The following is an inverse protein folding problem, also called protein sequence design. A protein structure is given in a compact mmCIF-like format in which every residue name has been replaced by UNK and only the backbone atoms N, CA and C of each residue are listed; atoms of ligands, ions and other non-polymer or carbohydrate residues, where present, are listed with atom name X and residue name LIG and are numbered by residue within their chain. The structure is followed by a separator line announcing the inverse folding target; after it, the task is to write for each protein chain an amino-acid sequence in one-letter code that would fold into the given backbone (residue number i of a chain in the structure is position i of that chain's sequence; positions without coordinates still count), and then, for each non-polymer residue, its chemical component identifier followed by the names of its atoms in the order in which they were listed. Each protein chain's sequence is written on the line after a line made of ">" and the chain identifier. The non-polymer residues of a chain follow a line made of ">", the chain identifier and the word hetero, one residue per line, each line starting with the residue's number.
data_IF_133254983337
#
_entry.id   IF_133254983337
#
_cell.length_a   1.000
_cell.length_b   1.000
_cell.length_c   1.000
_cell.angle_alpha   90.00
_cell.angle_beta   90.00
_cell.angle_gamma   90.00
#
_symmetry.space_group_name_H-M   'P 1'
#
loop_
_entity.id
_entity.type
_entity.pdbx_description
1 polymer ?
#
# COMPACT_ATOMS: atom_id res chain seq x y z
N UNK A 1 21.50 79.93 4.10
CA UNK A 1 20.96 78.47 3.16
C UNK A 1 21.33 77.24 3.62
N UNK A 2 21.53 76.65 4.83
CA UNK A 2 22.16 75.47 5.52
C UNK A 2 21.38 74.85 6.52
N UNK A 3 20.06 74.28 6.58
CA UNK A 3 19.05 73.92 7.47
C UNK A 3 17.46 73.40 7.17
N UNK A 4 18.05 72.70 6.16
CA UNK A 4 16.14 71.69 5.57
C UNK A 4 16.67 70.48 4.42
N UNK A 5 17.66 69.89 5.45
CA UNK A 5 17.91 68.09 4.66
C UNK A 5 18.14 67.19 5.41
N UNK A 6 17.59 67.15 6.84
CA UNK A 6 17.63 65.92 7.65
C UNK A 6 15.95 65.72 8.64
N UNK A 7 15.51 65.68 7.84
CA UNK A 7 14.20 65.22 8.45
C UNK A 7 13.55 63.82 7.44
N UNK A 8 14.21 63.44 6.77
CA UNK A 8 13.04 62.41 5.66
C UNK A 8 14.05 61.62 5.47
N UNK A 9 14.59 61.41 6.29
CA UNK A 9 15.73 60.07 6.34
C UNK A 9 15.03 59.26 7.66
N UNK A 10 14.20 58.92 8.47
CA UNK A 10 14.05 58.54 9.59
C UNK A 10 12.58 57.74 9.86
N UNK A 11 11.76 57.74 8.49
CA UNK A 11 10.48 57.82 8.85
C UNK A 11 10.07 56.39 7.52
N UNK A 12 11.24 55.94 7.30
CA UNK A 12 10.92 54.54 6.57
C UNK A 12 11.92 53.18 6.82
N UNK A 13 12.12 53.24 8.39
CA UNK A 13 12.78 52.02 8.37
C UNK A 13 12.17 51.69 10.12
N UNK A 14 10.95 51.81 10.43
CA UNK A 14 10.29 51.42 11.01
C UNK A 14 9.07 50.79 10.29
N UNK A 15 8.46 50.69 9.39
CA UNK A 15 7.53 49.83 8.46
C UNK A 15 7.35 48.33 7.93
N UNK A 16 8.54 48.07 8.07
CA UNK A 16 9.27 46.78 7.49
C UNK A 16 9.52 45.64 9.05
N UNK A 17 8.95 45.90 9.86
CA UNK A 17 9.06 44.97 10.91
C UNK A 17 7.56 44.32 11.48
N UNK A 18 6.57 44.46 10.66
CA UNK A 18 5.61 44.28 11.32
C UNK A 18 4.74 43.60 10.20
N UNK A 19 5.47 42.27 9.65
CA UNK A 19 4.79 41.60 8.42
C UNK A 19 5.46 40.30 8.42
N UNK A 20 6.38 39.58 9.68
CA UNK A 20 6.43 38.06 9.88
C UNK A 20 5.05 37.89 11.51
N UNK A 21 3.90 37.96 10.78
CA UNK A 21 2.99 37.21 11.69
C UNK A 21 3.08 35.91 11.75
N UNK A 22 3.98 35.24 12.58
CA UNK A 22 3.66 33.31 13.08
C UNK A 22 2.46 32.80 12.84
N UNK A 23 2.55 32.38 11.43
CA UNK A 23 1.80 31.28 11.32
C UNK A 23 2.00 30.42 11.80
N UNK A 24 2.41 30.43 13.63
CA UNK A 24 2.11 28.89 13.59
C UNK A 24 0.65 28.12 13.50
N UNK A 25 1.36 27.53 12.57
CA UNK A 25 0.16 25.98 12.21
C UNK A 25 0.55 25.48 13.45
N UNK A 26 -0.94 25.36 14.81
CA UNK A 26 -1.27 24.55 15.30
C UNK A 26 -1.03 23.16 14.81
N UNK A 27 0.14 22.21 14.88
CA UNK A 27 0.14 20.78 13.99
C UNK A 27 -1.38 20.33 15.14
N UNK A 28 -2.43 20.62 14.25
CA UNK A 28 -3.46 19.65 15.38
C UNK A 28 -3.09 18.11 15.21
N UNK A 29 -2.73 17.61 16.40
CA UNK A 29 -2.69 16.73 17.10
C UNK A 29 -3.48 15.47 16.22
N UNK A 30 -3.02 14.93 15.55
CA UNK A 30 -3.52 13.55 14.44
C UNK A 30 -4.49 12.18 15.82
N UNK A 31 -5.39 12.08 15.40
CA UNK A 31 -5.98 11.56 16.58
C UNK A 31 -5.25 10.01 16.26
N UNK A 32 -5.07 9.06 17.41
CA UNK A 32 -4.78 7.81 17.21
C UNK A 32 -5.78 7.14 16.73
N UNK A 33 -5.47 6.29 15.38
CA UNK A 33 -6.02 5.08 15.07
C UNK A 33 -6.36 3.98 16.53
N UNK A 34 -7.70 3.20 15.91
CA UNK A 34 -7.84 1.90 16.57
C UNK A 34 -8.48 1.40 15.62
N UNK A 35 -8.07 -0.53 15.75
CA UNK A 35 -8.96 -1.13 14.25
C UNK A 35 -9.63 -2.25 14.71
N UNK A 36 -10.43 -2.90 14.17
CA UNK A 36 -10.99 -4.04 14.39
C UNK A 36 -10.60 -5.02 13.23
N UNK A 37 -10.52 -6.14 13.05
CA UNK A 37 -10.52 -7.14 12.33
C UNK A 37 -11.53 -8.03 12.17
N UNK A 38 -12.05 -7.83 10.92
CA UNK A 38 -13.41 -8.72 10.34
C UNK A 38 -12.95 -10.52 10.16
N UNK A 39 -13.83 -10.98 10.35
CA UNK A 39 -13.61 -12.51 9.51
C UNK A 39 -12.87 -12.70 8.35
N UNK A 40 -12.44 -13.05 7.97
CA UNK A 40 -12.30 -13.72 6.31
C UNK A 40 -13.47 -14.29 5.21
N UNK A 41 -13.31 -14.02 4.73
CA UNK A 41 -14.45 -14.84 3.59
C UNK A 41 -14.35 -15.26 2.48
N UNK A 42 -14.58 -16.24 1.59
CA UNK A 42 -14.41 -16.94 0.52
C UNK A 42 -15.59 -16.93 -0.06
N UNK A 43 -15.71 -16.42 -1.66
CA UNK A 43 -16.49 -16.56 -2.50
C UNK A 43 -15.89 -17.24 -4.19
N UNK A 44 -15.85 -18.82 -4.09
CA UNK A 44 -15.46 -19.25 -4.62
C UNK A 44 -16.44 -19.65 -6.04
N UNK A 45 -17.80 -19.28 -5.93
CA UNK A 45 -18.67 -19.72 -6.88
C UNK A 45 -18.54 -18.58 -8.04
N UNK A 46 -18.42 -17.61 -7.49
CA UNK A 46 -18.59 -16.08 -8.01
C UNK A 46 -17.27 -14.80 -8.29
N UNK A 47 -15.79 -15.64 -7.12
CA UNK A 47 -14.63 -15.03 -7.56
C UNK A 47 -13.57 -15.92 -7.66
N UNK A 48 -13.09 -15.96 -9.49
CA UNK A 48 -12.16 -16.69 -9.97
C UNK A 48 -11.03 -17.36 -9.83
N UNK A 49 -10.45 -18.40 -9.13
CA UNK A 49 -9.49 -18.49 -8.66
C UNK A 49 -8.32 -17.51 -9.54
N UNK A 50 -7.44 -16.54 -8.33
CA UNK A 50 -6.60 -15.62 -9.05
C UNK A 50 -5.44 -15.73 -8.39
N UNK A 51 -4.45 -14.77 -8.64
CA UNK A 51 -3.15 -14.81 -7.84
C UNK A 51 -3.38 -13.21 -8.18
N UNK A 52 -4.29 -12.36 -6.73
CA UNK A 52 -4.81 -11.57 -6.71
C UNK A 52 -3.88 -10.61 -5.98
N UNK A 53 -3.14 -9.49 -6.02
CA UNK A 53 -1.87 -8.83 -5.48
C UNK A 53 -2.28 -7.38 -4.96
N UNK A 54 -2.94 -6.58 -5.97
CA UNK A 54 -3.24 -5.36 -5.15
C UNK A 54 -4.81 -5.33 -5.30
N UNK A 55 -5.33 -4.18 -4.99
CA UNK A 55 -7.21 -3.78 -5.23
C UNK A 55 -6.78 -2.07 -5.01
N UNK A 56 -8.09 -1.54 -5.32
CA UNK A 56 -8.43 -0.23 -5.44
C UNK A 56 -9.59 -0.31 -5.89
N UNK A 57 -10.38 1.05 -4.66
CA UNK A 57 -11.80 1.15 -4.38
C UNK A 57 -12.01 2.18 -6.03
N UNK A 58 -13.26 2.03 -6.53
CA UNK A 58 -13.66 2.99 -7.67
C UNK A 58 -14.98 3.53 -6.81
N UNK A 59 -15.83 3.27 -6.01
CA UNK A 59 -16.81 3.74 -5.03
C UNK A 59 -17.76 2.74 -5.55
N UNK A 60 -18.71 3.13 -4.55
CA UNK A 60 -19.94 2.04 -4.77
C UNK A 60 -19.43 0.48 -4.15
N UNK A 61 -19.77 -0.32 -4.64
CA UNK A 61 -19.52 -1.70 -4.67
C UNK A 61 -18.33 -2.03 -5.65
N UNK A 62 -17.80 -1.04 -6.24
CA UNK A 62 -16.84 -1.26 -7.48
C UNK A 62 -15.33 -1.46 -7.14
N UNK A 63 -14.40 -2.30 -7.31
CA UNK A 63 -13.08 -2.41 -7.33
C UNK A 63 -12.63 -2.93 -8.43
N UNK A 64 -11.30 -1.77 -8.53
CA UNK A 64 -10.41 -3.21 -9.57
C UNK A 64 -8.81 -3.42 -8.77
N UNK A 65 -9.18 -4.50 -9.42
CA UNK A 65 -7.88 -6.05 -9.06
C UNK A 65 -6.80 -6.22 -9.92
N UNK A 66 -5.38 -6.09 -9.31
CA UNK A 66 -4.58 -6.86 -10.49
C UNK A 66 -4.16 -8.16 -9.80
N UNK A 67 -3.97 -8.93 -11.13
CA UNK A 67 -2.95 -10.19 -10.95
C UNK A 67 -1.72 -10.42 -11.21
N UNK A 68 -0.75 -10.88 -10.40
CA UNK A 68 0.57 -11.07 -10.58
C UNK A 68 0.63 -11.98 -11.82
N UNK A 69 -0.14 -13.02 -12.07
CA UNK A 69 0.04 -14.08 -12.91
C UNK A 69 -1.23 -14.04 -14.34
N UNK A 70 -1.76 -12.89 -14.15
CA UNK A 70 -2.85 -12.43 -15.47
C UNK A 70 -2.00 -12.96 -16.50
N UNK A 71 -2.95 -13.64 -17.42
CA UNK A 71 -2.20 -13.44 -18.96
C UNK A 71 -1.87 -12.12 -20.06
N UNK A 72 -2.70 -11.53 -19.44
CA UNK A 72 -2.72 -9.61 -20.00
C UNK A 72 -1.99 -9.35 -19.34
N UNK A 73 -2.18 -7.54 -19.45
CA UNK A 73 -1.78 -6.87 -19.12
C UNK A 73 -2.82 -5.72 -18.50
N UNK A 74 -3.45 -5.90 -17.30
CA UNK A 74 -4.41 -4.97 -16.93
C UNK A 74 -4.67 -5.30 -15.60
N UNK A 75 -6.22 -5.09 -15.57
CA UNK A 75 -6.92 -5.14 -14.38
C UNK A 75 -8.18 -5.44 -14.19
N UNK A 76 -8.72 -6.80 -13.20
CA UNK A 76 -10.04 -6.87 -13.25
C UNK A 76 -11.09 -5.84 -12.63
N UNK A 77 -12.46 -6.07 -12.88
CA UNK A 77 -13.36 -5.56 -11.76
C UNK A 77 -14.14 -6.52 -11.37
N UNK A 78 -13.99 -5.99 -9.67
CA UNK A 78 -14.98 -6.72 -8.60
C UNK A 78 -15.75 -5.69 -8.05
N UNK A 79 -16.89 -6.62 -7.93
CA UNK A 79 -18.55 -5.84 -7.02
C UNK A 79 -18.37 -6.89 -5.49
N UNK A 80 -17.75 -5.64 -4.58
CA UNK A 80 -17.82 -6.15 -3.10
C UNK A 80 -18.62 -5.62 -2.35
N UNK A 81 -20.12 -6.19 -2.16
CA UNK A 81 -20.82 -5.60 -1.15
C UNK A 81 -20.40 -5.62 0.45
N UNK A 82 -20.03 -4.41 0.99
CA UNK A 82 -19.86 -4.46 2.34
C UNK A 82 -20.89 -3.94 3.39
N UNK A 83 -21.49 -4.42 4.23
CA UNK A 83 -22.24 -4.70 5.46
C UNK A 83 -22.01 -3.13 6.04
N UNK A 84 -22.81 -1.94 5.99
CA UNK A 84 -22.88 -0.47 6.07
C UNK A 84 -22.23 -0.15 7.83
N UNK A 85 -23.01 -1.04 8.24
CA UNK A 85 -22.99 -1.05 9.84
C UNK A 85 -21.78 -1.73 10.72
N UNK A 86 -21.47 -2.74 10.42
CA UNK A 86 -20.29 -4.09 10.45
C UNK A 86 -19.03 -3.87 9.81
N UNK A 87 -19.44 -3.58 8.38
CA UNK A 87 -18.26 -3.60 7.50
C UNK A 87 -18.04 -4.92 7.11
N UNK A 88 -18.71 -6.03 7.51
CA UNK A 88 -18.59 -7.32 7.11
C UNK A 88 -18.92 -7.39 5.52
N UNK A 89 -18.08 -8.23 4.66
CA UNK A 89 -18.25 -8.18 3.49
C UNK A 89 -19.36 -9.44 2.96
N UNK A 90 -20.27 -8.94 2.23
CA UNK A 90 -21.88 -10.61 2.43
C UNK A 90 -21.68 -10.72 1.02
N UNK A 91 -21.18 -10.05 0.02
CA UNK A 91 -21.23 -10.95 -0.98
C UNK A 91 -20.05 -10.31 -1.93
N UNK A 92 -19.12 -11.37 -3.30
CA UNK A 92 -18.29 -10.79 -4.01
C UNK A 92 -18.27 -11.03 -4.83
N UNK A 93 -18.07 -10.83 -6.48
CA UNK A 93 -17.87 -11.59 -7.98
C UNK A 93 -16.93 -10.85 -8.49
N UNK A 94 -16.09 -11.25 -9.71
CA UNK A 94 -15.56 -10.85 -11.05
C UNK A 94 -15.78 -11.54 -12.28
N UNK A 95 -16.66 -10.32 -13.10
CA UNK A 95 -16.80 -11.45 -14.30
C UNK A 95 -15.95 -10.40 -15.18
N UNK A 96 -15.12 -9.22 -15.50
CA UNK A 96 -14.72 -8.32 -16.36
C UNK A 96 -13.11 -8.27 -16.11
N UNK A 97 -12.58 -8.37 -17.29
CA UNK A 97 -10.99 -8.01 -17.35
C UNK A 97 -10.80 -6.66 -18.25
N UNK A 98 -10.64 -5.58 -17.88
CA UNK A 98 -9.60 -4.11 -18.45
C UNK A 98 -8.18 -4.43 -19.16
N UNK A 99 -7.83 -4.52 -20.33
CA UNK A 99 -6.23 -4.55 -20.19
C UNK A 99 -6.12 -4.68 -22.12
N UNK A 100 -5.22 -4.93 -22.48
CA UNK A 100 -4.26 -5.18 -23.57
C UNK A 100 -3.66 -6.18 -23.72
N UNK A 101 -3.30 -6.41 -25.05
CA UNK A 101 -2.58 -7.99 -25.24
C UNK A 101 -1.28 -8.25 -25.27
N UNK A 102 -0.65 -7.23 -24.17
CA UNK A 102 0.81 -7.28 -23.95
C UNK A 102 0.73 -8.48 -22.71
N UNK A 103 1.80 -9.01 -22.85
CA UNK A 103 2.27 -9.82 -21.87
C UNK A 103 2.11 -9.10 -19.87
N UNK A 104 1.42 -9.85 -18.86
CA UNK A 104 1.54 -8.86 -17.41
C UNK A 104 2.82 -8.81 -17.63
N UNK A 105 2.89 -7.92 -16.10
CA UNK A 105 4.70 -7.14 -16.16
C UNK A 105 4.35 -7.81 -14.33
N UNK A 106 3.68 -9.03 -14.29
CA UNK A 106 3.94 -9.04 -13.39
C UNK A 106 3.24 -7.98 -11.87
N UNK A 107 1.87 -7.72 -12.38
CA UNK A 107 1.37 -6.71 -11.86
C UNK A 107 0.89 -6.77 -10.08
N UNK A 108 1.72 -5.95 -9.46
CA UNK A 108 1.71 -6.30 -7.50
C UNK A 108 0.48 -4.88 -7.06
N UNK A 109 1.01 -3.68 -7.33
CA UNK A 109 0.19 -2.68 -6.92
C UNK A 109 -0.85 -1.73 -7.74
N UNK A 110 -1.91 -1.27 -7.04
CA UNK A 110 -3.12 -0.28 -7.85
C UNK A 110 -3.35 0.45 -7.00
N UNK A 111 -3.52 2.00 -8.28
CA UNK A 111 -3.91 2.72 -7.34
C UNK A 111 -4.88 3.65 -8.27
N UNK A 112 -6.03 3.99 -7.96
CA UNK A 112 -7.29 4.68 -8.71
C UNK A 112 -7.47 6.24 -8.71
N UNK A 113 -7.06 6.93 -10.00
CA UNK A 113 -7.23 8.77 -9.73
C UNK A 113 -8.69 9.01 -10.60
N UNK A 114 -9.50 9.20 -9.32
CA UNK A 114 -10.67 9.12 -9.75
C UNK A 114 -11.09 10.75 -10.83
N UNK A 115 -10.38 12.21 -10.56
CA UNK A 115 -10.70 13.06 -11.29
C UNK A 115 -10.07 12.52 -13.01
N UNK A 116 -8.83 12.02 -13.33
CA UNK A 116 -8.93 11.56 -14.85
C UNK A 116 -9.36 10.16 -15.20
N UNK A 117 -9.82 9.64 -14.11
CA UNK A 117 -10.37 8.46 -14.65
C UNK A 117 -9.40 7.55 -15.35
N UNK A 118 -8.39 7.38 -14.27
CA UNK A 118 -6.89 6.78 -14.52
C UNK A 118 -6.50 5.30 -13.74
N UNK A 119 -6.30 4.73 -13.97
CA UNK A 119 -5.61 3.47 -13.12
C UNK A 119 -3.98 3.45 -12.91
N UNK A 120 -3.33 3.60 -11.76
CA UNK A 120 -2.27 3.12 -11.91
C UNK A 120 -1.54 2.26 -11.25
N UNK A 121 -0.72 1.15 -11.90
CA UNK A 121 -0.71 -0.28 -11.76
C UNK A 121 1.05 -0.15 -11.92
N UNK A 122 1.49 -0.73 -10.30
CA UNK A 122 3.00 -1.16 -10.23
C UNK A 122 3.02 -2.33 -10.94
N UNK A 123 4.20 -2.83 -11.79
CA UNK A 123 5.09 -4.19 -11.76
C UNK A 123 6.44 -4.51 -11.56
N UNK A 124 6.78 -5.44 -11.44
CA UNK A 124 7.84 -5.99 -11.08
C UNK A 124 8.73 -5.59 -12.45
N UNK A 125 8.25 -6.62 -13.51
CA UNK A 125 9.15 -6.33 -14.76
C UNK A 125 9.47 -4.85 -15.08
N UNK A 126 10.98 -4.49 -15.14
CA UNK A 126 11.17 -3.27 -14.84
C UNK A 126 10.81 -2.05 -14.16
N UNK A 127 10.40 -2.52 -13.21
CA UNK A 127 9.74 -1.64 -11.61
C UNK A 127 9.40 -0.30 -12.15
N UNK A 128 8.37 -0.38 -13.11
CA UNK A 128 7.33 0.64 -13.28
C UNK A 128 6.21 0.63 -12.80
N UNK A 129 5.55 2.24 -12.68
CA UNK A 129 4.56 2.36 -12.46
C UNK A 129 3.62 3.00 -13.42
N UNK A 130 2.89 2.13 -14.74
CA UNK A 130 2.28 2.91 -15.44
C UNK A 130 0.72 3.00 -15.28
N UNK A 131 0.39 4.00 -16.07
CA UNK A 131 -1.25 4.45 -16.28
C UNK A 131 -1.66 3.69 -17.65
N UNK A 132 -2.51 3.71 -17.34
CA UNK A 132 -3.81 3.04 -17.72
C UNK A 132 -5.40 3.78 -17.80
N UNK A 133 -5.94 3.73 -19.11
CA UNK A 133 -7.48 4.48 -18.89
C UNK A 133 -8.36 3.24 -18.32
N UNK A 134 -9.55 3.67 -17.54
CA UNK A 134 -10.60 2.98 -16.56
C UNK A 134 -11.04 2.25 -17.34
N UNK A 135 -11.84 3.08 -18.71
CA UNK A 135 -12.44 2.22 -19.45
C UNK A 135 -12.54 1.07 -19.83
N UNK A 136 -11.00 1.12 -20.27
CA UNK A 136 -10.84 0.01 -21.10
C UNK A 136 -9.36 -1.43 -20.63
N UNK A 137 -8.97 -0.22 -19.94
CA UNK A 137 -7.36 -0.97 -19.77
C UNK A 137 -6.15 -0.78 -20.58
N UNK A 138 -6.33 0.33 -21.30
CA UNK A 138 -4.98 0.97 -22.10
C UNK A 138 -4.47 1.64 -21.64
N UNK A 139 -2.90 1.62 -22.00
CA UNK A 139 -1.69 2.68 -21.21
C UNK A 139 -1.94 3.71 -21.67
N UNK A 140 -1.82 4.57 -20.98
CA UNK A 140 -2.03 5.88 -21.61
C UNK A 140 -0.61 6.45 -22.03
N UNK A 141 0.23 5.92 -21.76
CA UNK A 141 1.91 5.90 -22.00
C UNK A 141 2.65 7.14 -21.36
N UNK A 142 2.05 7.01 -19.96
CA UNK A 142 2.43 8.07 -18.36
C UNK A 142 2.86 7.09 -17.55
N UNK A 143 3.60 7.42 -16.70
CA UNK A 143 4.01 6.68 -15.50
C UNK A 143 4.62 7.59 -14.66
N UNK A 144 5.27 7.28 -13.26
CA UNK A 144 5.61 7.50 -12.32
C UNK A 144 6.66 7.70 -12.39
N UNK A 145 7.80 9.10 -12.44
CA UNK A 145 9.10 8.91 -12.17
C UNK A 145 10.00 8.04 -11.27
N UNK A 146 9.94 7.08 -11.41
CA UNK A 146 10.38 6.05 -10.47
C UNK A 146 12.17 6.48 -10.53
N UNK A 147 13.05 6.73 -9.22
CA UNK A 147 13.99 6.99 -9.76
C UNK A 147 14.89 5.65 -9.76
N UNK A 148 16.19 6.03 -10.74
CA UNK A 148 16.67 4.80 -11.28
C UNK A 148 17.33 3.99 -10.47
N UNK A 149 17.38 4.15 -8.94
CA UNK A 149 18.18 2.90 -8.16
C UNK A 149 17.30 1.99 -7.86
N UNK A 150 15.67 1.96 -7.97
CA UNK A 150 14.60 1.63 -7.78
C UNK A 150 14.50 0.42 -9.06
N UNK A 151 15.10 0.91 -10.22
CA UNK A 151 14.81 -0.06 -11.59
C UNK A 151 16.04 -1.24 -11.16
N UNK A 152 16.46 -1.17 -10.06
CA UNK A 152 17.62 -2.31 -10.17
C UNK A 152 17.42 -3.11 -8.79
N UNK A 153 15.74 -3.61 -8.67
CA UNK A 153 15.15 -4.96 -7.44
C UNK A 153 15.55 -5.78 -8.09
N UNK A 154 15.89 -6.33 -7.40
CA UNK A 154 15.99 -7.95 -7.09
C UNK A 154 14.88 -8.74 -8.12
N UNK A 155 14.83 -9.33 -9.04
CA UNK A 155 14.01 -10.26 -9.42
C UNK A 155 13.21 -10.88 -8.87
N UNK A 156 11.80 -10.43 -8.73
CA UNK A 156 10.74 -10.54 -8.02
C UNK A 156 10.43 -9.93 -6.43
N UNK A 157 10.96 -8.83 -6.77
CA UNK A 157 11.05 -8.36 -4.89
C UNK A 157 11.29 -6.80 -5.28
N UNK A 158 10.44 -6.96 -6.32
CA UNK A 158 10.40 -4.91 -6.60
C UNK A 158 9.08 -4.40 -6.32
N UNK A 159 8.54 -3.27 -6.16
CA UNK A 159 7.10 -2.46 -5.86
C UNK A 159 6.24 -4.20 -6.05
N UNK A 160 5.73 -4.37 -4.64
CA UNK A 160 4.71 -4.62 -4.23
C UNK A 160 3.65 -3.78 -3.89
N UNK A 161 3.72 -2.59 -4.05
CA UNK A 161 2.43 -1.98 -3.41
C UNK A 161 2.42 -0.06 -4.32
N UNK A 162 1.25 -0.41 -4.21
CA UNK A 162 0.70 1.40 -4.70
C UNK A 162 -0.65 1.87 -4.31
N UNK A 163 -0.55 3.07 -3.73
CA UNK A 163 -1.64 3.76 -3.06
C UNK A 163 -1.60 5.15 -3.82
N UNK A 164 -2.62 5.55 -3.81
CA UNK A 164 -3.10 7.07 -4.56
C UNK A 164 -3.92 7.70 -2.84
N UNK A 165 -3.72 8.99 -2.58
CA UNK A 165 -4.65 9.46 -1.71
C UNK A 165 -5.31 10.71 -2.45
N UNK A 166 -7.16 11.16 -2.74
CA UNK A 166 -6.71 11.95 -3.37
C UNK A 166 -7.22 13.47 -2.57
N UNK A 167 -7.37 12.98 -1.93
CA UNK A 167 -6.91 14.62 -0.66
C UNK A 167 -5.86 15.24 -0.38
N UNK A 168 -4.53 14.19 -0.10
CA UNK A 168 -3.45 14.42 -0.15
C UNK A 168 -2.90 15.12 -1.56
N UNK A 169 -3.25 14.25 -2.69
CA UNK A 169 -2.63 14.63 -4.09
C UNK A 169 -1.70 13.38 -4.16
N UNK A 170 -1.46 12.31 -3.37
CA UNK A 170 -0.07 11.91 -3.39
C UNK A 170 -0.18 9.90 -3.29
N UNK A 171 0.78 9.78 -4.72
CA UNK A 171 0.99 8.43 -4.73
C UNK A 171 1.84 7.77 -3.95
N UNK A 172 2.10 6.67 -3.35
CA UNK A 172 2.96 5.86 -2.64
C UNK A 172 3.27 4.77 -2.81
N UNK A 173 4.35 4.10 -2.63
CA UNK A 173 4.61 2.71 -2.72
C UNK A 173 6.21 2.05 -2.17
N UNK A 174 6.43 1.26 -1.67
CA UNK A 174 7.59 0.59 -1.61
C UNK A 174 7.80 -0.72 -1.95
N UNK A 175 9.20 -0.96 -2.19
CA UNK A 175 9.27 -2.40 -2.53
C UNK A 175 8.97 -3.67 -1.62
N UNK A 176 8.86 -4.94 -2.14
CA UNK A 176 8.97 -5.83 -1.25
C UNK A 176 10.28 -6.15 0.03
N UNK A 177 11.44 -5.83 -0.73
CA UNK A 177 12.29 -6.05 -0.04
C UNK A 177 13.46 -5.15 -0.31
N UNK A 178 14.75 -5.36 0.59
CA UNK A 178 16.01 -3.81 0.44
C UNK A 178 16.23 -3.97 -1.08
N UNK A 179 16.72 -2.56 -1.25
CA UNK A 179 17.42 -2.96 -2.65
C UNK A 179 18.87 -3.70 -2.51
N UNK A 180 19.36 -4.28 -3.70
CA UNK A 180 20.76 -4.69 -3.53
C UNK A 180 21.62 -3.45 -3.35
N UNK A 181 21.48 -2.38 -2.71
CA UNK A 181 22.62 -1.58 -2.81
C UNK A 181 22.60 -1.29 -1.00
N UNK A 182 21.31 -1.59 -0.45
CA UNK A 182 20.76 -1.36 1.29
C UNK A 182 21.23 -2.54 2.03
N UNK A 183 21.65 -3.67 1.49
CA UNK A 183 22.23 -4.50 1.73
C UNK A 183 21.72 -6.25 1.52
N UNK A 184 21.04 -6.95 2.32
CA UNK A 184 21.01 -8.38 2.45
C UNK A 184 19.57 -8.17 2.80
N UNK A 185 18.56 -9.12 2.16
CA UNK A 185 17.27 -9.30 2.19
C UNK A 185 17.20 -9.82 3.55
N UNK A 186 15.41 -10.08 4.21
CA UNK A 186 15.53 -11.18 5.47
C UNK A 186 15.62 -12.41 4.78
N UNK A 187 15.71 -13.27 5.69
CA UNK A 187 15.65 -14.83 5.11
C UNK A 187 15.53 -15.56 6.75
N UNK A 188 15.16 -17.19 6.36
CA UNK A 188 14.78 -17.74 7.27
C UNK A 188 16.35 -17.90 8.20
N UNK A 189 17.01 -17.65 7.53
CA UNK A 189 18.96 -18.05 8.12
C UNK A 189 19.07 -16.56 8.73
N UNK A 190 19.30 -15.78 7.90
CA UNK A 190 20.19 -14.49 8.44
C UNK A 190 18.98 -13.82 9.32
N UNK A 191 17.62 -13.64 9.28
CA UNK A 191 16.74 -12.78 10.25
C UNK A 191 16.91 -11.63 10.31
N UNK A 192 17.22 -11.13 9.42
CA UNK A 192 18.13 -9.35 9.02
C UNK A 192 16.49 -8.86 9.07
N UNK A 193 16.77 -7.81 9.56
CA UNK A 193 15.81 -6.40 9.34
C UNK A 193 15.64 -5.97 8.00
N UNK A 194 14.65 -6.15 7.25
CA UNK A 194 14.58 -5.17 5.80
C UNK A 194 14.47 -3.89 6.08
N UNK A 195 15.70 -2.73 5.96
CA UNK A 195 15.25 -1.29 5.55
C UNK A 195 15.02 -0.78 4.42
N UNK A 196 13.68 -0.43 4.18
CA UNK A 196 12.80 -0.20 2.94
C UNK A 196 13.02 1.15 2.63
N UNK A 197 12.66 1.65 1.62
CA UNK A 197 12.61 2.91 1.58
C UNK A 197 10.91 3.20 1.08
N UNK A 198 9.96 4.20 1.42
CA UNK A 198 8.95 4.62 0.80
C UNK A 198 9.02 5.87 0.33
N UNK A 199 8.21 5.55 -1.01
CA UNK A 199 8.72 6.67 -1.69
C UNK A 199 6.81 7.34 -2.03
N UNK A 200 7.13 8.30 -2.59
CA UNK A 200 5.97 9.75 -2.47
C UNK A 200 6.21 10.33 -4.04
N UNK A 201 5.52 10.43 -4.62
CA UNK A 201 4.98 11.22 -5.93
C UNK A 201 4.00 11.95 -6.11
N UNK A 202 4.10 13.02 -6.65
CA UNK A 202 3.20 13.89 -7.05
C UNK A 202 2.20 13.72 -7.67
N UNK A 203 0.71 14.77 -7.75
CA UNK A 203 -0.03 14.50 -9.13
C UNK A 203 0.06 14.77 -10.24
N UNK A 204 1.42 15.13 -10.52
CA UNK A 204 2.11 15.65 -11.65
C UNK A 204 3.41 14.47 -12.23
N UNK A 205 2.97 12.81 -11.24
CA UNK A 205 3.42 12.36 -11.71
C UNK A 205 4.85 12.16 -11.37
N UNK A 206 5.56 13.48 -10.66
CA UNK A 206 7.07 13.48 -10.25
C UNK A 206 7.55 12.95 -8.81
N UNK A 207 8.37 12.53 -8.69
CA UNK A 207 9.01 11.73 -7.18
C UNK A 207 9.26 13.46 -6.74
N UNK A 208 9.12 12.81 -5.34
CA UNK A 208 8.83 14.19 -4.04
C UNK A 208 10.03 13.54 -3.19
N UNK A 209 10.02 12.55 -2.94
CA UNK A 209 10.88 12.16 -1.29
C UNK A 209 10.67 10.82 -1.53
N UNK A 210 11.89 10.07 -0.44
CA UNK A 210 11.60 8.46 0.00
C UNK A 210 11.77 9.15 1.56
N UNK A 211 11.31 7.48 2.38
CA UNK A 211 11.83 7.94 3.47
C UNK A 211 12.11 6.73 3.76
N UNK A 212 12.99 6.22 4.61
CA UNK A 212 13.75 5.20 5.46
C UNK A 212 12.36 4.24 6.45
N UNK A 213 12.43 3.04 5.94
CA UNK A 213 10.83 2.48 6.80
C UNK A 213 11.60 1.15 7.12
N UNK A 214 11.87 1.18 8.81
CA UNK A 214 12.71 0.07 9.27
C UNK A 214 11.71 -1.15 9.68
N UNK A 215 11.42 -2.14 8.74
CA UNK A 215 10.22 -3.29 8.97
C UNK A 215 10.81 -3.52 10.96
N UNK A 216 10.23 -4.54 11.14
CA UNK A 216 9.91 -5.56 12.37
C UNK A 216 11.11 -6.89 12.20
N UNK A 217 11.50 -7.56 13.54
CA UNK A 217 12.71 -8.22 12.96
C UNK A 217 11.41 -9.49 12.82
N UNK A 218 11.83 -11.03 11.70
CA UNK A 218 10.90 -11.84 11.71
C UNK A 218 10.38 -13.05 13.07
N UNK A 219 9.25 -13.10 12.71
CA UNK A 219 8.87 -13.90 14.48
C UNK A 219 9.61 -15.26 13.72
N UNK A 220 9.70 -16.17 12.50
CA UNK A 220 9.68 -16.98 12.34
C UNK A 220 11.00 -17.83 13.51
N UNK A 221 11.02 -18.61 14.14
CA UNK A 221 11.94 -19.41 15.10
C UNK A 221 12.88 -19.73 14.39
N UNK A 222 12.48 -20.58 13.77
CA UNK A 222 13.21 -22.40 12.76
C UNK A 222 13.72 -21.76 11.46
N UNK A 223 15.14 -21.84 11.67
CA UNK A 223 16.19 -21.79 10.98
C UNK A 223 15.61 -22.81 9.44
N UNK A 224 14.72 -23.65 9.18
CA UNK A 224 14.59 -24.05 7.82
C UNK A 224 13.19 -23.89 7.72
N UNK A 225 12.76 -23.42 6.61
CA UNK A 225 11.55 -23.60 5.77
C UNK A 225 11.46 -24.29 4.36
N UNK A 226 10.25 -24.23 3.46
CA UNK A 226 10.52 -25.01 2.45
C UNK A 226 10.29 -23.86 1.48
N UNK A 227 8.84 -23.26 2.23
CA UNK A 227 8.65 -21.65 1.90
C UNK A 227 8.97 -20.40 2.94
N UNK A 228 9.64 -19.16 2.84
CA UNK A 228 9.72 -17.97 3.22
C UNK A 228 9.62 -16.63 2.61
N UNK A 229 9.18 -15.99 2.79
CA UNK A 229 8.80 -14.84 2.56
C UNK A 229 8.59 -13.92 3.71
N UNK A 230 9.72 -12.36 3.50
CA UNK A 230 9.20 -11.46 4.60
C UNK A 230 9.50 -10.02 3.53
N UNK A 231 8.02 -9.40 3.62
CA UNK A 231 8.51 -7.53 3.31
C UNK A 231 6.99 -7.05 3.60
N UNK A 232 7.20 -5.89 3.08
CA UNK A 232 5.89 -5.23 3.28
C UNK A 232 4.98 -5.39 1.71
N UNK A 233 4.05 -5.75 1.83
CA UNK A 233 2.92 -6.28 0.85
C UNK A 233 2.14 -5.36 0.06
N UNK A 234 1.88 -4.61 0.93
CA UNK A 234 1.14 -3.38 0.49
C UNK A 234 1.02 -2.03 1.81
N UNK A 235 0.84 -0.89 0.67
CA UNK A 235 0.21 0.05 1.74
C UNK A 235 -0.64 1.12 1.17
N UNK A 236 -1.31 2.25 2.29
CA UNK A 236 -2.81 2.42 1.81
C UNK A 236 -2.30 3.99 2.68
N UNK A 237 -2.89 4.76 1.82
CA UNK A 237 -2.85 6.23 2.06
C UNK A 237 -4.00 6.77 2.59
N UNK A 238 -3.99 7.44 3.69
CA UNK A 238 -4.94 8.03 4.55
C UNK A 238 -5.56 9.69 4.57
N UNK A 239 -6.82 10.24 4.37
CA UNK A 239 -6.87 11.45 4.11
C UNK A 239 -6.19 12.28 4.74
N UNK A 240 -5.59 12.07 6.05
CA UNK A 240 -4.50 13.12 6.91
C UNK A 240 -3.00 13.35 6.35
N UNK A 241 -3.04 12.19 5.70
CA UNK A 241 -1.31 12.35 4.81
C UNK A 241 -0.41 11.21 5.76
N UNK A 242 -1.17 10.08 6.67
CA UNK A 242 -0.72 9.13 7.14
C UNK A 242 -0.74 8.29 5.84
N UNK A 243 0.39 7.26 6.69
CA UNK A 243 0.54 5.93 5.47
C UNK A 243 0.20 4.46 6.18
N UNK A 244 -1.00 3.58 5.85
CA UNK A 244 -0.47 2.66 6.40
C UNK A 244 0.18 1.39 5.70
N UNK A 245 1.28 0.65 6.69
CA UNK A 245 2.12 -0.53 5.84
C UNK A 245 1.61 -1.55 6.43
N UNK A 246 1.35 -2.53 5.00
CA UNK A 246 1.32 -4.04 5.53
C UNK A 246 2.85 -4.83 5.67
N UNK A 247 3.02 -5.05 6.88
CA UNK A 247 4.12 -5.99 6.87
C UNK A 247 3.71 -7.23 6.67
N UNK A 248 3.92 -8.40 5.95
CA UNK A 248 3.84 -9.58 6.12
C UNK A 248 5.07 -10.59 5.87
N UNK A 249 4.76 -11.88 6.89
CA UNK A 249 5.83 -12.99 7.38
C UNK A 249 4.89 -13.93 7.04
N UNK A 250 5.73 -14.82 5.44
CA UNK A 250 5.28 -16.35 5.05
C UNK A 250 6.04 -17.47 5.96
N UNK A 251 5.39 -18.20 6.02
CA UNK A 251 6.34 -19.00 6.25
C UNK A 251 5.75 -20.95 5.91
N UNK A 252 6.14 -21.43 5.69
CA UNK A 252 5.81 -23.14 5.23
C UNK A 252 6.80 -23.78 5.45
N UNK A 253 6.37 -24.56 6.47
CA UNK A 253 7.37 -26.16 6.73
C UNK A 253 7.36 -27.23 5.54
N UNK A 254 8.42 -28.00 5.45
CA UNK A 254 8.35 -28.82 4.30
C UNK A 254 6.83 -29.61 4.34
N UNK A 255 6.08 -30.02 5.87
CA UNK A 255 5.21 -30.77 6.08
C UNK A 255 3.78 -30.13 5.78
N UNK A 256 3.90 -28.75 5.60
CA UNK A 256 3.02 -27.27 5.48
C UNK A 256 2.08 -27.37 7.13
N UNK A 257 2.22 -28.43 7.57
CA UNK A 257 1.60 -28.49 9.24
C UNK A 257 2.18 -27.08 10.04
N UNK A 258 1.86 -26.11 10.63
CA UNK A 258 2.07 -25.40 11.56
C UNK A 258 2.57 -24.13 10.51
N UNK A 259 2.29 -24.10 8.91
CA UNK A 259 2.31 -22.77 8.09
C UNK A 259 1.58 -21.65 8.52
N UNK A 260 2.24 -20.35 8.46
CA UNK A 260 1.97 -18.95 8.96
C UNK A 260 1.87 -17.86 8.07
N UNK A 261 1.04 -17.02 7.80
CA UNK A 261 1.22 -16.10 7.14
C UNK A 261 0.44 -14.89 8.33
N UNK A 262 1.66 -14.20 8.83
CA UNK A 262 1.46 -13.24 9.78
C UNK A 262 1.45 -12.09 9.20
N UNK A 263 0.73 -11.22 9.14
CA UNK A 263 0.62 -9.77 9.06
C UNK A 263 0.32 -8.72 9.94
N UNK A 264 0.92 -7.65 9.67
CA UNK A 264 1.03 -6.57 10.81
C UNK A 264 0.76 -5.46 10.02
N UNK A 265 -0.34 -4.12 10.17
CA UNK A 265 -0.59 -3.24 9.80
C UNK A 265 0.02 -1.72 10.83
N UNK A 266 0.41 -1.18 10.17
CA UNK A 266 1.50 -0.02 11.06
C UNK A 266 1.40 1.29 10.59
N UNK A 267 0.84 2.40 11.03
CA UNK A 267 0.80 3.63 10.94
C UNK A 267 1.74 4.11 10.76
N UNK A 268 2.27 5.17 9.87
CA UNK A 268 3.66 5.60 10.01
C UNK A 268 2.97 7.28 9.42
N UNK A 269 3.78 8.43 9.91
CA UNK A 269 3.42 9.68 9.74
C UNK A 269 5.00 10.22 9.15
N UNK A 270 4.38 10.61 7.81
CA UNK A 270 5.52 10.86 6.91
C UNK A 270 5.89 12.38 7.04
N UNK A 271 5.19 13.02 7.48
CA UNK A 271 5.04 15.04 7.59
C UNK A 271 5.73 14.83 9.30
N UNK A 272 5.98 13.84 10.22
CA UNK A 272 6.68 14.39 11.51
C UNK A 272 7.77 14.12 11.79
N UNK A 273 8.69 13.24 10.38
CA UNK A 273 9.61 12.89 10.55
C UNK A 273 10.66 13.54 9.20
N UNK A 274 11.88 13.92 9.35
CA UNK A 274 13.16 14.28 8.23
C UNK A 274 12.91 13.60 7.32
N UNK A 275 14.06 13.46 6.25
CA UNK A 275 14.12 12.29 5.21
C UNK A 275 15.22 11.52 5.64
N UNK A 276 16.13 11.78 6.52
CA UNK A 276 17.09 10.85 7.17
C UNK A 276 16.93 10.09 8.17
N UNK A 277 15.69 10.15 9.30
CA UNK A 277 15.36 8.83 10.08
C UNK A 277 14.30 8.02 9.42
N UNK A 278 14.86 6.88 10.20
CA UNK A 278 13.28 5.41 9.80
C UNK A 278 12.10 6.43 10.20
N UNK A 279 11.25 6.16 9.74
CA UNK A 279 9.93 6.16 9.96
C UNK A 279 9.22 5.90 11.29
N UNK A 280 8.93 6.23 12.04
CA UNK A 280 8.60 6.05 13.26
C UNK A 280 6.98 5.67 13.17
N UNK A 281 6.53 4.17 13.46
CA UNK A 281 5.53 3.10 13.39
C UNK A 281 4.98 2.96 14.20
N UNK A 282 3.31 3.19 14.19
CA UNK A 282 2.62 2.84 14.85
C UNK A 282 1.88 1.08 14.83
N UNK A 283 1.62 0.50 15.73
CA UNK A 283 1.54 -0.84 15.34
C UNK A 283 -0.66 -0.46 15.60
N UNK A 284 -1.28 -0.48 14.46
CA UNK A 284 -2.56 -0.64 14.37
C UNK A 284 -3.02 -1.75 14.84
N UNK A 285 -3.09 -2.94 14.27
CA UNK A 285 -3.69 -4.22 14.30
C UNK A 285 -2.71 -5.41 13.86
N UNK A 286 -2.82 -6.82 14.15
CA UNK A 286 -2.12 -7.87 13.77
C UNK A 286 -3.07 -8.86 13.57
N UNK A 287 -2.75 -9.59 12.86
CA UNK A 287 -3.42 -11.15 12.54
C UNK A 287 -2.69 -12.02 11.95
N UNK A 288 -3.08 -13.39 12.52
CA UNK A 288 -2.35 -14.32 12.14
C UNK A 288 -3.02 -15.70 11.46
N UNK A 289 -2.76 -16.13 10.06
CA UNK A 289 -3.63 -16.82 9.19
C UNK A 289 -2.45 -18.56 9.44
N UNK A 290 -3.57 -19.42 9.66
CA UNK A 290 -2.49 -20.67 9.67
C UNK A 290 -2.90 -21.86 9.28
N UNK A 291 -1.71 -22.71 8.79
CA UNK A 291 -2.44 -23.65 8.63
C UNK A 291 -2.48 -25.02 10.07
N UNK A 292 -2.89 -25.48 11.18
CA UNK A 292 -2.73 -26.18 11.91
C UNK A 292 -3.92 -26.63 12.45
N UNK A 293 -3.90 -28.29 12.51
CA UNK A 293 -4.50 -29.23 12.69
C UNK A 293 -6.02 -29.14 12.01
N UNK A 294 -7.00 -29.11 12.75
CA UNK A 294 -8.35 -29.29 11.42
C UNK A 294 -8.34 -27.78 11.18
N UNK A 295 -7.61 -26.73 11.55
CA UNK A 295 -7.93 -25.42 11.48
C UNK A 295 -7.15 -25.18 9.90
N UNK A 296 -7.41 -24.75 8.36
CA UNK A 296 -7.13 -23.98 8.03
C UNK A 296 -7.47 -22.67 7.40
N UNK A 297 -7.27 -21.61 7.76
CA UNK A 297 -7.39 -20.29 7.66
C UNK A 297 -6.44 -19.33 6.62
N UNK A 298 -4.92 -20.11 6.27
CA UNK A 298 -4.24 -19.88 5.96
C UNK A 298 -4.38 -18.82 4.58
N UNK A 299 -3.99 -17.27 4.79
CA UNK A 299 -4.36 -16.90 3.60
C UNK A 299 -3.15 -15.75 3.65
N UNK A 300 -2.55 -15.65 2.62
CA UNK A 300 -1.38 -14.90 1.81
C UNK A 300 -1.96 -13.30 1.50
N UNK A 301 -2.13 -12.16 2.32
CA UNK A 301 -2.83 -10.92 2.17
C UNK A 301 -1.69 -10.21 1.65
N UNK A 302 -1.99 -9.94 0.23
CA UNK A 302 -0.98 -8.75 -0.25
C UNK A 302 -1.44 -7.73 -0.80
N UNK A 303 -2.69 -7.52 -1.33
CA UNK A 303 -3.17 -6.15 -1.18
C UNK A 303 -4.24 -5.43 -0.68
N UNK A 304 -3.79 -4.13 -0.69
CA UNK A 304 -5.14 -3.65 0.62
C UNK A 304 -5.60 -2.31 -0.29
N UNK A 305 -6.57 -1.64 0.22
CA UNK A 305 -6.99 -0.09 -0.03
C UNK A 305 -8.10 0.22 0.97
N UNK A 306 -8.82 1.54 0.78
CA UNK A 306 -9.82 2.17 1.79
C UNK A 306 -10.82 1.96 0.82
N UNK A 307 -11.39 1.37 1.49
CA UNK A 307 -12.84 0.99 1.63
C UNK A 307 -14.51 2.25 1.87
N UNK A 308 -15.62 2.11 1.46
CA UNK A 308 -16.82 3.29 1.97
C UNK A 308 -16.35 3.15 3.61
N UNK A 309 -16.95 4.45 3.97
CA UNK A 309 -17.08 4.54 5.73
C UNK A 309 -18.39 4.27 5.81
N UNK A 310 -19.09 3.62 7.40
CA UNK A 310 -19.66 3.12 7.48
C UNK A 310 -20.72 4.08 7.93
N UNK A 311 -22.12 3.76 8.55
CA UNK A 311 -22.59 4.36 9.37
C UNK A 311 -22.73 4.98 10.69
N UNK A 312 -21.51 4.41 11.31
CA UNK A 312 -20.87 5.40 11.99
C UNK A 312 -19.46 6.38 12.12
N UNK A 313 -18.80 6.50 10.65
CA UNK A 313 -17.92 7.23 10.93
C UNK A 313 -16.54 6.56 9.99
N UNK A 314 -16.58 4.95 10.60
CA UNK A 314 -15.44 4.43 10.25
C UNK A 314 -15.01 4.14 8.95
N UNK A 315 -13.88 3.81 8.91
CA UNK A 315 -13.25 3.98 7.93
C UNK A 315 -13.22 2.60 7.33
N UNK A 316 -13.54 1.96 6.33
CA UNK A 316 -13.82 0.30 6.10
C UNK A 316 -11.90 0.01 5.27
N UNK A 317 -10.87 -0.50 5.76
CA UNK A 317 -10.00 -0.98 4.67
C UNK A 317 -10.47 -2.51 4.12
N UNK A 318 -10.29 -2.64 2.93
CA UNK A 318 -10.28 -3.75 2.51
C UNK A 318 -9.06 -4.68 1.80
N UNK A 319 -8.82 -5.63 2.13
CA UNK A 319 -7.84 -6.62 2.15
C UNK A 319 -8.22 -7.78 1.06
N UNK A 320 -7.38 -7.81 -0.01
CA UNK A 320 -6.90 -9.55 -0.93
C UNK A 320 -6.06 -10.00 -0.72
N UNK A 321 -6.11 -11.72 -0.90
CA UNK A 321 -5.07 -12.68 -0.50
C UNK A 321 -4.82 -12.74 -2.39
N UNK A 322 -3.34 -13.16 -2.29
CA UNK A 322 -2.82 -14.13 -3.52
C UNK A 322 -2.84 -15.71 -3.00
N UNK A 323 -4.05 -16.29 -3.76
CA UNK A 323 -3.68 -17.67 -3.37
C UNK A 323 -2.95 -18.39 -4.07
N UNK A 324 -1.91 -18.19 -5.04
CA UNK A 324 -0.83 -18.90 -5.76
C UNK A 324 -2.03 -19.88 -6.55
N UNK A 325 -2.76 -19.36 -7.54
CA UNK A 325 -3.97 -20.53 -8.11
C UNK A 325 -4.69 -21.36 -7.33
N UNK A 326 -4.65 -20.82 -5.98
CA UNK A 326 -4.97 -21.69 -4.89
C UNK A 326 -3.96 -23.12 -4.58
N UNK A 327 -2.56 -22.79 -4.69
CA UNK A 327 -1.83 -23.80 -4.59
C UNK A 327 -2.44 -25.36 -3.23
N UNK A 328 -2.17 -26.44 -4.00
CA UNK A 328 -2.08 -27.45 -2.92
C UNK A 328 -3.58 -27.40 -2.70
N UNK A 329 -4.62 -26.54 -2.93
CA UNK A 329 -6.25 -26.46 -2.19
C UNK A 329 -6.14 -25.78 -0.48
N UNK A 330 -4.51 -25.01 -0.45
CA UNK A 330 -4.37 -24.72 0.85
C UNK A 330 -4.33 -23.30 1.03
N UNK A 331 -4.38 -22.71 -0.40
CA UNK A 331 -4.54 -21.42 -0.02
C UNK A 331 -5.97 -20.79 -0.87
N UNK A 332 -6.67 -20.29 -0.75
CA UNK A 332 -8.02 -19.62 -1.41
C UNK A 332 -7.67 -17.96 -1.42
N UNK A 333 -9.02 -17.79 -2.55
CA UNK A 333 -8.96 -16.34 -2.71
C UNK A 333 -9.98 -15.50 -1.76
N UNK A 334 -9.49 -15.40 -0.23
CA UNK A 334 -10.33 -14.66 0.89
C UNK A 334 -10.03 -13.43 0.73
N UNK A 335 -11.36 -12.72 0.75
CA UNK A 335 -11.47 -11.25 0.87
C UNK A 335 -11.45 -10.97 2.87
N UNK A 336 -11.21 -10.07 3.22
CA UNK A 336 -11.19 -9.38 5.11
C UNK A 336 -11.47 -8.29 4.48
N UNK A 337 -12.11 -7.36 5.43
CA UNK A 337 -11.96 -5.77 5.89
C UNK A 337 -11.56 -5.88 7.57
N UNK A 338 -10.97 -4.54 7.68
CA UNK A 338 -10.18 -3.76 8.69
C UNK A 338 -11.06 -2.78 8.90
N UNK A 339 -11.80 -2.23 10.22
CA UNK A 339 -12.76 -0.82 10.55
C UNK A 339 -11.68 -0.59 11.61
N UNK A 340 -11.31 1.03 11.01
CA UNK A 340 -10.19 2.06 11.55
C UNK A 340 -11.79 3.27 12.41
N UNK A 341 -11.17 3.52 13.21
CA UNK A 341 -11.70 4.67 14.12
C UNK A 341 -10.79 5.89 14.50
#
# INVERSE_FOLDING_TARGET
>A
MKKMILSALLALSVNMAMAQGDVLQTATMKRDLTAKVNEQVYFPETVPPGNYSGITWLGGSLYAVVSDKSKRDGFFIFHINIDPDTGQISHAYSNEFRGEDYACRDNEGIAFVAQDSTIFISGETGNRILEYRLDNGHRTGRELAVPDSFRQSRPNLGFESLSYNPVTRRFWTVSESVLPMDGEACTQKNKKQNNLRLLCFDENLQFVAEYPYLMDYPVLKSKTANGYAMGVADVCALDDGRVIVLERELSVPKMKLGSFVNCKLYVVDPSEEGYSVALHKKLLTQFKTVIKGVKNDFANYEGMCLGPKLNDGSQVLVMICDSQDQKANVLHDYLRTVIIK
#
